data_IF_704901184180
#
_entry.id   IF_704901184180
#
_cell.length_a   1.000
_cell.length_b   1.000
_cell.length_c   1.000
_cell.angle_alpha   90.00
_cell.angle_beta   90.00
_cell.angle_gamma   90.00
#
_symmetry.space_group_name_H-M   'P 1'
#
loop_
_entity.id
_entity.type
_entity.pdbx_description
1 polymer ?
#
# COMPACT_ATOMS: atom_id res chain seq x y z
N UNK A 1 -16.03 14.29 17.28
CA UNK A 1 -16.71 13.37 16.86
C UNK A 1 -15.93 13.90 15.05
N UNK A 2 -15.28 14.80 15.04
CA UNK A 2 -14.67 15.40 14.03
C UNK A 2 -12.95 14.79 13.75
N UNK A 3 -12.39 14.18 14.84
CA UNK A 3 -10.88 13.83 14.28
C UNK A 3 -10.67 12.66 14.13
N UNK A 4 -12.00 11.99 14.54
CA UNK A 4 -12.25 10.22 14.38
C UNK A 4 -12.64 10.02 12.58
N UNK A 5 -13.51 10.69 12.58
CA UNK A 5 -14.06 11.31 10.90
C UNK A 5 -12.90 11.02 9.91
N UNK A 6 -11.98 11.98 10.47
CA UNK A 6 -11.07 12.86 9.54
C UNK A 6 -10.01 11.45 9.35
N UNK A 7 -9.80 10.78 10.75
CA UNK A 7 -8.52 9.99 10.79
C UNK A 7 -9.02 8.33 9.60
N UNK A 8 -10.64 8.07 9.73
CA UNK A 8 -11.13 7.56 9.12
C UNK A 8 -10.99 7.28 7.40
N UNK A 9 -10.99 8.57 7.09
CA UNK A 9 -11.10 8.80 5.71
C UNK A 9 -9.89 8.66 5.29
N UNK A 10 -9.27 9.33 5.72
CA UNK A 10 -7.56 9.13 5.45
C UNK A 10 -7.04 7.48 4.95
N UNK A 11 -7.78 6.75 6.32
CA UNK A 11 -7.22 5.21 6.28
C UNK A 11 -8.06 4.71 4.52
N UNK A 12 -9.29 4.90 4.38
CA UNK A 12 -10.05 4.54 3.62
C UNK A 12 -9.50 4.87 2.01
N UNK A 13 -8.93 6.40 2.31
CA UNK A 13 -8.15 6.58 0.95
C UNK A 13 -7.12 6.10 0.71
N UNK A 14 -6.25 6.06 1.77
CA UNK A 14 -4.88 4.97 1.39
C UNK A 14 -5.21 3.54 1.14
N UNK A 15 -6.08 2.93 1.73
CA UNK A 15 -6.22 1.25 1.59
C UNK A 15 -6.53 1.18 -0.45
N UNK A 16 -8.24 2.40 -0.84
CA UNK A 16 -8.00 2.51 -2.13
C UNK A 16 -6.77 2.37 -2.73
N UNK A 17 -5.80 3.51 -2.72
CA UNK A 17 -4.84 4.03 -3.54
C UNK A 17 -4.05 2.83 -3.44
N UNK A 18 -3.43 1.95 -2.32
CA UNK A 18 -2.84 0.69 -2.21
C UNK A 18 -3.47 -0.57 -3.19
N UNK A 19 -4.87 -0.31 -3.30
CA UNK A 19 -5.29 -1.29 -3.89
C UNK A 19 -5.27 -1.05 -5.24
N UNK A 20 -5.64 0.07 -5.91
CA UNK A 20 -5.57 0.54 -7.43
C UNK A 20 -3.76 0.21 -7.52
N UNK A 21 -2.85 0.64 -6.66
CA UNK A 21 -1.15 0.43 -7.01
C UNK A 21 -1.17 -1.15 -7.47
N UNK A 22 -1.74 -1.64 -6.92
CA UNK A 22 -1.44 -3.24 -6.89
C UNK A 22 -2.42 -3.77 -8.17
N UNK A 23 -3.27 -3.39 -7.92
CA UNK A 23 -4.25 -3.87 -9.26
C UNK A 23 -3.36 -3.78 -10.47
N UNK A 24 -3.04 -2.34 -11.23
CA UNK A 24 -1.63 -1.82 -11.64
C UNK A 24 -0.66 -2.95 -12.13
N UNK A 25 0.10 -2.65 -11.06
CA UNK A 25 1.05 -3.94 -10.82
C UNK A 25 1.02 -4.75 -10.92
N UNK A 26 -0.40 -6.00 -10.46
CA UNK A 26 -0.44 -7.17 -10.81
C UNK A 26 -0.81 -7.64 -12.06
N UNK A 27 -1.37 -6.31 -12.90
CA UNK A 27 -2.41 -6.65 -14.14
C UNK A 27 -1.43 -7.59 -14.86
N UNK A 28 -1.57 -8.42 -15.61
CA UNK A 28 -1.82 -9.63 -16.47
C UNK A 28 -1.03 -8.89 -18.28
N UNK A 29 -1.29 -7.80 -18.29
CA UNK A 29 -0.81 -6.59 -19.25
C UNK A 29 0.31 -6.16 -19.04
N UNK A 30 0.90 -5.89 -17.61
CA UNK A 30 2.15 -5.38 -17.65
C UNK A 30 3.44 -6.99 -17.41
N UNK A 31 2.41 -7.49 -17.54
CA UNK A 31 3.14 -9.02 -16.73
C UNK A 31 3.31 -9.53 -18.82
N UNK A 32 2.84 -9.52 -19.43
CA UNK A 32 2.86 -9.93 -20.92
C UNK A 32 4.01 -8.93 -22.24
N UNK A 33 3.74 -7.64 -21.31
CA UNK A 33 4.83 -7.28 -22.34
C UNK A 33 6.58 -7.30 -22.17
N UNK A 34 6.59 -8.04 -20.95
CA UNK A 34 8.13 -8.67 -20.68
C UNK A 34 8.07 -10.00 -20.24
N UNK A 35 8.54 -11.02 -20.49
CA UNK A 35 8.84 -11.79 -19.49
C UNK A 35 10.25 -12.19 -18.65
N UNK A 36 10.58 -10.91 -18.33
CA UNK A 36 11.53 -10.33 -17.53
C UNK A 36 11.23 -9.67 -16.43
N UNK A 37 10.15 -9.12 -16.66
CA UNK A 37 9.72 -8.22 -15.84
C UNK A 37 9.31 -8.86 -14.44
N UNK A 38 8.79 -10.11 -13.77
CA UNK A 38 8.52 -10.82 -12.85
C UNK A 38 10.04 -11.18 -12.19
N UNK A 39 11.23 -11.30 -13.23
CA UNK A 39 12.76 -11.59 -12.34
C UNK A 39 13.00 -10.66 -11.41
N UNK A 40 12.91 -9.54 -11.61
CA UNK A 40 13.53 -8.40 -10.71
C UNK A 40 12.53 -7.52 -10.44
N UNK A 41 11.04 -7.66 -10.59
CA UNK A 41 9.60 -6.82 -9.83
C UNK A 41 9.45 -7.49 -8.91
N UNK A 42 9.50 -9.00 -8.35
CA UNK A 42 9.33 -9.52 -6.81
C UNK A 42 9.71 -8.38 -6.37
N UNK A 43 11.22 -8.40 -5.84
CA UNK A 43 11.97 -7.96 -5.14
C UNK A 43 11.54 -6.39 -4.86
N UNK A 44 11.87 -6.11 -6.05
CA UNK A 44 10.67 -4.36 -5.80
C UNK A 44 9.64 -3.80 -5.19
N UNK A 45 8.33 -4.65 -5.79
CA UNK A 45 6.91 -4.86 -4.82
C UNK A 45 7.06 -5.47 -3.52
N UNK A 46 8.26 -6.47 -3.23
CA UNK A 46 8.09 -6.82 -1.76
C UNK A 46 9.01 -5.54 -0.87
N UNK A 47 9.71 -4.57 -1.81
CA UNK A 47 10.38 -3.60 -0.76
C UNK A 47 9.05 -2.52 -1.08
N UNK A 48 8.52 -2.34 -1.92
CA UNK A 48 7.38 -1.36 -1.78
C UNK A 48 6.30 -1.77 -0.94
N UNK A 49 5.83 -2.97 -0.76
CA UNK A 49 5.26 -3.66 0.21
C UNK A 49 5.29 -3.76 1.45
N UNK A 50 6.55 -3.70 1.89
CA UNK A 50 7.33 -3.59 3.20
C UNK A 50 7.29 -2.26 3.80
N UNK A 51 7.58 -1.11 2.83
CA UNK A 51 7.30 0.43 3.33
C UNK A 51 5.86 0.58 3.39
N UNK A 52 4.97 0.07 2.91
CA UNK A 52 3.45 0.31 3.13
C UNK A 52 3.25 -0.44 4.57
N UNK A 53 3.43 -1.48 4.89
CA UNK A 53 3.62 -2.45 6.02
C UNK A 53 4.06 -0.96 7.16
N UNK A 54 5.29 -1.02 7.04
CA UNK A 54 5.80 -0.40 8.15
C UNK A 54 5.21 0.90 8.34
N UNK A 55 4.84 1.70 6.95
CA UNK A 55 4.08 2.90 7.47
C UNK A 55 2.51 2.79 8.35
N UNK A 56 1.72 1.73 7.92
CA UNK A 56 0.66 1.32 8.90
C UNK A 56 0.84 0.90 10.10
N UNK A 57 2.20 -0.11 9.82
CA UNK A 57 2.46 0.27 11.78
C UNK A 57 2.81 1.14 12.34
N UNK A 58 3.80 2.21 11.75
CA UNK A 58 3.94 3.51 12.52
C UNK A 58 2.24 4.29 12.49
N UNK A 59 1.80 4.31 11.62
CA UNK A 59 0.49 4.68 12.08
C UNK A 59 -0.27 4.37 13.39
N UNK A 60 -0.91 2.89 13.46
CA UNK A 60 -0.82 2.57 14.48
C UNK A 60 -0.55 2.97 15.60
N UNK A 61 0.37 2.73 16.06
CA UNK A 61 1.39 2.87 17.03
C UNK A 61 1.36 4.57 17.55
N UNK A 62 1.33 5.20 16.69
CA UNK A 62 1.31 7.04 16.44
C UNK A 62 -0.11 6.61 17.20
N UNK A 63 -1.40 6.35 16.82
CA UNK A 63 -2.50 6.30 17.25
C UNK A 63 -2.96 5.78 18.69
N UNK A 64 -2.40 4.62 19.01
CA UNK A 64 -2.16 4.06 20.27
C UNK A 64 -1.76 4.98 21.28
N UNK A 65 -0.38 5.50 20.90
CA UNK A 65 -0.04 6.57 21.60
C UNK A 65 0.00 7.55 22.34
N UNK A 66 -0.98 8.55 21.04
CA UNK A 66 -1.09 9.81 20.83
C UNK A 66 -2.49 9.76 21.59
N UNK A 67 -3.16 8.26 22.38
CA UNK A 67 -4.78 8.24 23.09
C UNK A 67 -4.90 7.78 24.17
#
# INVERSE_FOLDING_TARGET
MHIGFLIGSVFVVMALALAATLLVGFSRSNRSESSAYGRGTGKKWTRLGSIYVLCVVLIIAILLFTR
#
